data_IF_463372237687
#
_entry.id   IF_463372237687
#
_cell.length_a   1.000
_cell.length_b   1.000
_cell.length_c   1.000
_cell.angle_alpha   90.00
_cell.angle_beta   90.00
_cell.angle_gamma   90.00
#
_symmetry.space_group_name_H-M   'P 1'
#
loop_
_entity.id
_entity.type
_entity.pdbx_description
1 polymer ?
#
# COMPACT_ATOMS: atom_id res chain seq x y z
N UNK A 1 9.13 6.20 19.12
CA UNK A 1 9.56 6.93 20.68
C UNK A 1 9.85 5.96 21.70
N UNK A 2 10.34 5.98 22.49
CA UNK A 2 10.21 4.80 23.95
C UNK A 2 10.40 5.92 25.62
N UNK A 3 10.37 5.19 26.37
CA UNK A 3 9.73 6.00 27.62
C UNK A 3 10.46 4.51 28.25
N UNK A 4 11.06 5.19 29.76
CA UNK A 4 11.70 3.96 30.53
C UNK A 4 11.38 4.52 32.24
N UNK A 5 11.24 3.70 32.76
CA UNK A 5 11.46 4.29 34.56
C UNK A 5 12.00 3.08 35.45
N UNK A 6 12.39 3.28 36.34
CA UNK A 6 12.93 2.64 37.18
C UNK A 6 12.70 3.15 38.73
N UNK A 7 11.48 2.43 39.70
CA UNK A 7 11.22 3.18 40.66
C UNK A 7 11.96 2.07 41.84
N UNK A 8 12.31 2.30 42.82
CA UNK A 8 12.46 1.52 43.98
C UNK A 8 12.00 2.14 45.42
N UNK A 9 11.20 1.32 45.76
CA UNK A 9 9.94 1.72 47.00
C UNK A 9 11.07 1.11 48.38
N UNK A 10 11.53 2.15 49.26
CA UNK A 10 11.79 1.18 50.43
C UNK A 10 11.26 0.71 51.51
N UNK A 11 9.72 1.31 51.77
CA UNK A 11 8.98 1.59 52.61
C UNK A 11 8.39 -0.29 52.10
N UNK A 12 8.73 -0.77 51.08
CA UNK A 12 8.37 -2.12 50.92
C UNK A 12 9.28 -2.98 50.87
N UNK A 13 10.44 -3.25 51.54
CA UNK A 13 11.76 -4.08 51.41
C UNK A 13 12.37 -4.22 50.29
N UNK A 14 12.30 -2.76 49.53
CA UNK A 14 13.27 -2.00 48.36
C UNK A 14 12.65 -2.92 47.45
N UNK A 15 11.33 -2.97 47.49
CA UNK A 15 10.60 -3.85 45.60
C UNK A 15 11.34 -2.60 44.47
N UNK A 16 11.48 -3.25 43.43
CA UNK A 16 11.56 -2.57 42.27
C UNK A 16 10.80 -2.68 41.20
N UNK A 17 10.22 -1.56 40.81
CA UNK A 17 9.79 -1.58 39.49
C UNK A 17 10.60 -1.15 38.65
N UNK A 18 10.38 -1.84 37.42
CA UNK A 18 11.29 -1.53 35.57
C UNK A 18 9.64 -1.21 34.92
N UNK A 19 9.81 -0.71 34.38
CA UNK A 19 9.27 -0.37 33.07
C UNK A 19 9.37 0.28 31.84
N UNK A 20 9.53 -0.07 30.59
CA UNK A 20 9.56 0.52 29.76
C UNK A 20 8.45 0.15 28.42
N UNK A 21 7.83 1.40 27.81
CA UNK A 21 7.00 1.60 27.20
C UNK A 21 7.47 2.54 25.30
N UNK A 22 6.91 1.87 24.74
CA UNK A 22 7.53 1.99 23.22
C UNK A 22 6.26 2.33 22.52
N UNK A 23 5.99 3.71 21.79
CA UNK A 23 5.21 3.76 20.66
C UNK A 23 5.82 4.10 18.95
N UNK A 24 5.43 3.57 17.76
CA UNK A 24 5.85 3.73 16.54
C UNK A 24 4.52 4.54 15.83
N UNK A 25 4.91 4.75 14.97
CA UNK A 25 4.42 5.12 13.60
C UNK A 25 5.11 5.24 12.48
N UNK A 26 4.59 4.14 11.79
CA UNK A 26 5.41 3.82 10.17
C UNK A 26 4.08 4.42 8.93
N UNK A 27 4.71 4.83 8.26
CA UNK A 27 3.73 5.02 7.13
C UNK A 27 4.90 4.64 5.42
N UNK A 28 3.93 4.09 4.45
CA UNK A 28 4.46 3.61 3.48
C UNK A 28 3.45 3.62 2.65
N UNK A 29 3.63 4.83 1.20
CA UNK A 29 2.92 5.56 0.08
C UNK A 29 3.41 4.96 -0.63
N UNK A 30 2.91 3.91 -1.39
CA UNK A 30 3.37 3.73 -2.71
C UNK A 30 3.10 4.77 -3.72
N UNK A 31 4.32 5.28 -4.90
CA UNK A 31 4.21 5.62 -6.11
C UNK A 31 3.05 4.84 -7.28
N UNK A 32 2.59 5.39 -7.77
CA UNK A 32 1.37 5.22 -8.71
C UNK A 32 1.55 4.20 -9.74
N UNK A 33 1.18 2.61 -9.54
CA UNK A 33 1.65 1.80 -10.10
C UNK A 33 0.73 1.53 -11.60
N UNK A 34 1.37 0.90 -12.55
CA UNK A 34 0.48 0.65 -13.81
C UNK A 34 0.90 -1.32 -13.84
N UNK A 35 -0.26 -1.37 -14.01
CA UNK A 35 -0.53 -3.09 -14.29
C UNK A 35 -1.22 -3.18 -15.15
N UNK A 36 -0.41 -3.94 -16.43
CA UNK A 36 -0.76 -4.38 -17.56
C UNK A 36 -1.40 -6.19 -17.49
N UNK A 37 -2.77 -6.05 -17.87
CA UNK A 37 -3.12 -7.58 -18.16
C UNK A 37 -2.84 -8.15 -19.62
N UNK A 38 -2.74 -9.17 -19.77
CA UNK A 38 -2.65 -9.69 -21.01
C UNK A 38 -2.98 -11.16 -21.36
N UNK A 39 -3.28 -11.87 -22.26
CA UNK A 39 -3.97 -13.50 -22.07
C UNK A 39 -2.17 -14.02 -23.00
N UNK A 40 -1.80 -15.10 -23.02
CA UNK A 40 -1.16 -15.67 -23.68
C UNK A 40 -1.82 -16.94 -24.76
N UNK A 41 -1.59 -16.63 -26.16
CA UNK A 41 -2.26 -17.95 -26.61
C UNK A 41 -1.10 -18.77 -27.47
N UNK A 42 -1.16 -20.10 -26.62
CA UNK A 42 -0.15 -20.65 -26.69
C UNK A 42 0.15 -21.93 -28.41
N UNK A 43 -1.07 -21.41 -28.88
CA UNK A 43 -1.21 -21.82 -30.15
C UNK A 43 -0.58 -20.82 -31.50
N UNK A 44 -0.69 -19.41 -31.44
CA UNK A 44 0.14 -18.47 -31.66
C UNK A 44 1.19 -17.79 -31.43
N UNK A 45 1.51 -17.67 -29.71
CA UNK A 45 2.65 -17.42 -29.59
C UNK A 45 2.84 -15.70 -29.04
N UNK A 46 1.30 -15.41 -29.45
CA UNK A 46 0.85 -13.72 -29.26
C UNK A 46 0.22 -13.65 -27.75
N UNK A 47 0.73 -12.24 -27.55
CA UNK A 47 -0.02 -11.74 -26.33
C UNK A 47 -1.15 -11.04 -26.82
N UNK A 48 -2.39 -11.39 -26.34
CA UNK A 48 -3.70 -10.94 -26.73
C UNK A 48 -4.28 -10.18 -25.30
N UNK A 49 -5.62 -8.96 -24.99
CA UNK A 49 -5.74 -8.34 -24.48
C UNK A 49 -6.64 -9.44 -23.99
N UNK A 50 -7.25 -9.46 -22.27
CA UNK A 50 -7.89 -10.60 -21.96
C UNK A 50 -9.67 -10.13 -22.07
N UNK A 51 -9.76 -11.42 -22.71
CA UNK A 51 -11.15 -11.62 -23.31
C UNK A 51 -12.39 -11.28 -22.20
N UNK A 52 -13.53 -11.01 -22.43
CA UNK A 52 -14.67 -11.82 -21.65
C UNK A 52 -14.72 -13.15 -21.36
N UNK A 53 -14.19 -13.51 -20.28
CA UNK A 53 -14.01 -15.05 -20.11
C UNK A 53 -12.72 -15.68 -19.19
N UNK A 54 -12.06 -14.90 -19.66
CA UNK A 54 -10.19 -14.64 -19.32
C UNK A 54 -10.11 -14.91 -18.01
N UNK A 55 -9.07 -15.54 -16.93
CA UNK A 55 -8.64 -15.25 -15.69
C UNK A 55 -8.29 -14.22 -15.92
N UNK A 56 -8.33 -13.36 -14.61
CA UNK A 56 -8.14 -11.93 -14.57
C UNK A 56 -7.28 -11.88 -12.95
N UNK A 57 -6.17 -11.88 -12.78
CA UNK A 57 -5.71 -11.78 -11.80
C UNK A 57 -5.98 -10.06 -10.28
N UNK A 58 -7.21 -9.50 -11.33
CA UNK A 58 -7.65 -8.51 -10.86
C UNK A 58 -9.25 -8.45 -10.49
N UNK A 59 -9.91 -7.96 -9.77
CA UNK A 59 -11.35 -8.00 -10.21
C UNK A 59 -12.16 -7.27 -11.19
N UNK A 60 -11.38 -6.68 -11.98
CA UNK A 60 -11.19 -5.85 -13.63
C UNK A 60 -10.81 -6.27 -14.49
N UNK A 61 -11.22 -6.96 -15.56
CA UNK A 61 -10.69 -7.61 -16.73
C UNK A 61 -9.79 -6.58 -17.66
N UNK A 62 -10.04 -5.26 -17.01
CA UNK A 62 -9.37 -4.54 -18.35
C UNK A 62 -7.75 -4.27 -18.36
N UNK A 63 -7.09 -4.15 -19.29
CA UNK A 63 -5.93 -4.17 -20.18
C UNK A 63 -4.84 -3.14 -19.22
N UNK A 64 -5.27 -2.06 -18.87
CA UNK A 64 -4.38 -1.10 -17.53
C UNK A 64 -5.29 -0.51 -17.03
N UNK A 65 -4.62 -1.11 -15.43
CA UNK A 65 -5.04 -0.58 -13.93
C UNK A 65 -3.67 0.27 -13.65
N UNK A 66 -4.51 1.33 -13.03
CA UNK A 66 -3.10 2.13 -12.14
C UNK A 66 -4.00 2.33 -10.86
N UNK A 67 -2.58 2.04 -9.27
CA UNK A 67 -3.09 1.81 -8.37
C UNK A 67 -2.21 2.84 -7.55
N UNK A 68 -2.86 2.80 -6.40
CA UNK A 68 -1.79 3.51 -5.27
C UNK A 68 -1.90 2.66 -4.10
N UNK A 69 -1.20 3.12 -3.18
CA UNK A 69 -1.28 2.18 -2.02
C UNK A 69 -1.03 3.19 -0.86
N UNK A 70 -1.58 3.29 0.49
CA UNK A 70 -1.30 3.76 1.47
C UNK A 70 -1.04 2.64 2.07
N UNK A 71 -0.06 2.78 3.27
CA UNK A 71 -0.02 1.84 4.83
C UNK A 71 0.26 2.54 5.58
N UNK A 72 -0.72 2.49 7.12
CA UNK A 72 -0.32 3.15 7.77
C UNK A 72 -0.31 2.03 9.26
N UNK A 73 0.75 2.44 9.83
CA UNK A 73 1.21 1.32 10.84
C UNK A 73 1.40 2.08 12.15
N UNK A 74 0.82 1.90 12.66
CA UNK A 74 1.15 2.39 14.61
C UNK A 74 1.04 0.92 15.20
N UNK A 75 2.24 1.34 16.01
CA UNK A 75 2.62 0.02 17.27
C UNK A 75 2.74 0.80 18.82
N UNK A 76 2.00 0.21 19.34
CA UNK A 76 2.29 0.32 20.98
C UNK A 76 3.23 -1.00 21.93
N UNK A 77 4.18 -0.75 22.75
CA UNK A 77 4.41 -1.58 23.15
C UNK A 77 4.84 -1.47 25.11
N UNK A 78 4.78 -2.23 25.69
CA UNK A 78 5.02 -1.93 27.40
C UNK A 78 5.35 -3.37 27.58
N UNK A 79 6.53 -3.24 29.16
CA UNK A 79 6.73 -3.76 29.71
C UNK A 79 7.20 -3.48 31.07
N UNK A 80 6.24 -4.41 31.82
CA UNK A 80 6.92 -4.06 33.37
C UNK A 80 7.05 -5.04 34.27
N UNK A 81 8.06 -4.71 35.04
CA UNK A 81 8.58 -6.40 35.85
C UNK A 81 8.41 -5.39 37.25
N UNK A 82 8.56 -6.32 38.04
CA UNK A 82 8.68 -6.32 39.24
C UNK A 82 9.50 -7.29 40.05
N UNK A 83 10.47 -6.57 40.89
CA UNK A 83 11.15 -7.84 41.56
C UNK A 83 11.31 -7.04 43.06
N UNK A 84 11.08 -8.06 44.02
CA UNK A 84 11.03 -8.84 45.54
C UNK A 84 12.11 -9.33 45.85
N UNK A 85 13.04 -8.74 46.98
CA UNK A 85 14.01 -9.47 47.36
C UNK A 85 13.80 -10.40 48.29
N UNK A 86 14.15 -11.54 48.49
CA UNK A 86 14.11 -12.68 49.70
C UNK A 86 14.37 -12.03 50.86
N UNK A 87 15.50 -11.53 50.94
CA UNK A 87 16.31 -11.81 52.01
C UNK A 87 17.02 -10.09 52.17
N UNK A 88 16.81 -9.87 53.61
CA UNK A 88 17.78 -8.80 53.94
C UNK A 88 19.28 -8.57 53.88
N UNK A 89 19.87 -9.59 53.08
CA UNK A 89 21.27 -9.69 52.92
C UNK A 89 22.23 -8.89 52.05
N UNK A 90 22.85 -7.77 52.84
CA UNK A 90 23.66 -6.87 52.13
C UNK A 90 24.66 -6.95 50.89
N UNK A 91 25.01 -8.54 50.84
CA UNK A 91 25.83 -8.69 49.64
C UNK A 91 25.66 -9.74 48.51
N UNK A 92 24.27 -10.10 48.83
CA UNK A 92 23.76 -10.89 47.29
C UNK A 92 22.20 -11.41 47.89
N UNK A 93 21.67 -9.79 47.32
CA UNK A 93 19.69 -9.91 48.13
C UNK A 93 19.06 -11.49 46.99
N UNK A 94 19.14 -12.34 47.00
CA UNK A 94 18.04 -13.61 45.93
C UNK A 94 17.00 -12.52 45.84
N UNK A 95 16.50 -12.09 44.13
CA UNK A 95 15.11 -11.47 43.73
C UNK A 95 14.07 -12.52 42.98
N UNK A 96 13.27 -12.56 43.40
CA UNK A 96 11.83 -12.93 42.63
C UNK A 96 11.52 -12.10 41.66
N UNK A 97 11.60 -11.82 40.28
CA UNK A 97 11.15 -11.31 39.51
C UNK A 97 10.17 -11.91 38.50
N UNK A 98 9.15 -11.18 38.55
CA UNK A 98 7.79 -11.44 37.71
C UNK A 98 7.48 -10.21 36.57
N UNK A 99 6.64 -10.07 36.10
CA UNK A 99 6.25 -8.99 34.53
C UNK A 99 5.11 -9.67 34.12
N UNK A 100 4.46 -8.12 33.01
CA UNK A 100 3.80 -8.15 32.37
C UNK A 100 4.51 -7.35 30.81
N UNK A 101 3.80 -8.13 29.93
CA UNK A 101 4.15 -7.38 28.74
C UNK A 101 2.89 -7.66 27.70
N UNK A 102 2.74 -6.13 26.78
CA UNK A 102 1.93 -6.09 26.29
C UNK A 102 2.48 -5.52 24.85
N UNK A 103 2.13 -6.11 23.60
CA UNK A 103 2.33 -5.37 22.35
C UNK A 103 0.75 -5.44 21.63
N UNK A 104 0.90 -4.47 20.84
CA UNK A 104 -0.75 -3.75 19.86
C UNK A 104 0.00 -3.14 18.83
N UNK A 105 -0.57 -3.76 17.36
CA UNK A 105 0.04 -3.17 16.18
C UNK A 105 -1.58 -2.69 15.44
N UNK A 106 -1.82 -1.96 15.20
CA UNK A 106 -2.52 -1.38 14.02
C UNK A 106 -2.47 -1.00 12.63
N UNK A 107 -2.42 -1.51 11.88
CA UNK A 107 -2.15 -0.93 10.14
C UNK A 107 -3.76 -1.17 9.76
N UNK A 108 -3.50 0.03 8.98
CA UNK A 108 -4.70 0.45 8.41
C UNK A 108 -4.39 0.95 6.96
N UNK A 109 -4.69 -0.34 5.96
CA UNK A 109 -4.41 -0.24 4.39
C UNK A 109 -5.72 0.30 3.74
N UNK A 110 -5.19 1.39 2.47
CA UNK A 110 -6.04 2.12 1.99
C UNK A 110 -5.20 1.57 0.58
N UNK A 111 -6.05 1.68 -0.41
CA UNK A 111 -6.15 1.41 -1.71
C UNK A 111 -6.87 2.06 -2.85
N UNK A 112 -6.57 3.14 -3.61
CA UNK A 112 -7.20 4.05 -5.12
C UNK A 112 -6.81 2.89 -5.97
N UNK A 113 -7.81 2.95 -6.95
CA UNK A 113 -7.63 2.01 -7.99
C UNK A 113 -8.47 2.92 -9.62
N UNK A 114 -7.98 3.18 -10.06
CA UNK A 114 -8.21 3.75 -11.86
C UNK A 114 -7.93 2.74 -12.34
N UNK A 115 -9.39 2.63 -13.37
CA UNK A 115 -9.30 2.10 -14.89
C UNK A 115 -9.59 2.64 -15.86
N UNK A 116 -8.36 2.62 -17.14
CA UNK A 116 -8.93 2.95 -18.05
C UNK A 116 -9.85 2.39 -19.21
N UNK A 117 -11.12 3.21 -19.10
CA UNK A 117 -12.06 2.17 -19.88
C UNK A 117 -11.64 2.66 -21.95
N UNK A 118 -11.10 2.17 -22.51
CA UNK A 118 -10.99 2.22 -23.74
C UNK A 118 -12.15 2.00 -24.70
N UNK A 119 -11.99 3.04 -25.11
CA UNK A 119 -13.75 3.33 -26.25
C UNK A 119 -15.47 3.38 -25.41
N UNK A 120 -15.50 3.85 -24.17
CA UNK A 120 -16.29 4.41 -23.51
C UNK A 120 -16.64 5.75 -24.17
N UNK A 121 -16.14 5.96 -24.90
CA UNK A 121 -16.43 7.15 -25.86
C UNK A 121 -17.49 6.71 -26.88
N UNK A 122 -18.67 6.08 -26.26
CA UNK A 122 -20.01 5.51 -27.14
C UNK A 122 -19.36 5.56 -28.90
N UNK A 123 -18.68 4.33 -29.06
CA UNK A 123 -18.12 4.12 -30.51
C UNK A 123 -18.66 5.26 -31.36
N UNK A 124 -18.58 6.30 -31.54
CA UNK A 124 -19.22 7.10 -32.58
C UNK A 124 -19.08 6.20 -34.10
N UNK A 125 -20.55 6.39 -34.60
CA UNK A 125 -20.13 5.03 -35.53
C UNK A 125 -19.41 6.04 -36.84
N UNK A 126 -18.77 7.18 -36.81
CA UNK A 126 -17.61 8.04 -37.68
C UNK A 126 -16.64 8.03 -37.01
N UNK A 127 -15.96 7.26 -36.22
CA UNK A 127 -14.36 6.40 -35.90
C UNK A 127 -13.94 5.93 -36.98
N UNK A 128 -14.25 6.01 -38.57
CA UNK A 128 -13.54 5.82 -39.55
C UNK A 128 -11.83 5.77 -39.35
N UNK A 129 -11.28 4.52 -39.53
CA UNK A 129 -9.80 4.53 -39.71
C UNK A 129 -8.93 5.59 -40.36
N UNK A 130 -8.20 6.18 -40.42
CA UNK A 130 -7.52 7.58 -41.17
C UNK A 130 -7.49 6.63 -42.32
N UNK A 131 -8.27 6.52 -43.52
CA UNK A 131 -7.92 6.37 -44.67
C UNK A 131 -6.86 7.44 -45.59
N UNK A 132 -5.48 7.21 -45.91
CA UNK A 132 -4.64 8.23 -46.68
C UNK A 132 -5.34 8.40 -48.11
N UNK A 133 -5.87 7.60 -48.65
CA UNK A 133 -6.91 7.95 -49.86
C UNK A 133 -7.97 8.51 -49.58
N UNK A 134 -8.58 8.95 -48.69
CA UNK A 134 -10.02 9.78 -48.59
C UNK A 134 -9.41 11.02 -47.81
N UNK A 135 -7.99 11.31 -47.16
CA UNK A 135 -7.67 12.61 -46.89
C UNK A 135 -6.93 13.45 -47.96
N UNK A 136 -7.05 13.13 -49.41
CA UNK A 136 -6.58 13.90 -50.53
C UNK A 136 -4.57 14.71 -50.35
N UNK A 137 -4.68 13.20 -49.48
CA UNK A 137 -2.95 13.17 -49.34
C UNK A 137 -2.47 13.51 -48.15
N UNK A 138 -2.98 14.57 -47.15
CA UNK A 138 -2.32 14.45 -45.64
C UNK A 138 -2.19 13.71 -45.10
N UNK A 139 -1.00 13.94 -43.88
CA UNK A 139 -0.79 12.63 -43.07
C UNK A 139 -1.72 12.84 -41.61
N UNK A 140 -1.31 11.97 -40.66
CA UNK A 140 -2.13 11.55 -39.86
C UNK A 140 -1.90 12.55 -38.89
N UNK A 141 -0.49 13.18 -39.31
CA UNK A 141 0.10 14.13 -38.56
C UNK A 141 -0.81 15.55 -38.51
N UNK A 142 -0.95 15.56 -39.79
CA UNK A 142 -1.84 16.82 -40.10
C UNK A 142 -3.08 16.99 -40.12
N UNK A 143 -4.05 16.36 -39.57
CA UNK A 143 -5.55 15.91 -39.26
C UNK A 143 -5.40 15.94 -37.71
N UNK A 144 -4.43 15.28 -36.94
CA UNK A 144 -4.52 15.40 -35.29
C UNK A 144 -4.28 17.10 -35.06
N UNK A 145 -3.13 17.40 -35.48
CA UNK A 145 -2.74 19.07 -35.23
C UNK A 145 -3.57 19.90 -35.68
N UNK A 146 -4.59 19.51 -36.03
CA UNK A 146 -5.18 20.45 -36.76
C UNK A 146 -6.27 21.00 -35.54
N UNK A 147 -5.58 22.58 -35.16
CA UNK A 147 -6.21 23.22 -34.27
C UNK A 147 -8.06 22.89 -34.27
N UNK A 148 -8.63 23.47 -35.52
CA UNK A 148 -9.83 22.85 -35.72
C UNK A 148 -10.44 21.63 -35.25
N UNK A 149 -9.82 21.03 -35.48
CA UNK A 149 -10.40 19.19 -35.42
C UNK A 149 -9.55 18.44 -34.08
N UNK A 150 -8.62 19.26 -33.56
CA UNK A 150 -7.75 18.01 -32.39
C UNK A 150 -8.66 18.42 -31.05
N UNK A 151 -9.78 19.62 -30.97
CA UNK A 151 -10.36 19.81 -29.84
C UNK A 151 -9.54 20.15 -28.73
N UNK A 152 -7.91 20.06 -29.52
CA UNK A 152 -7.20 20.93 -28.08
C UNK A 152 -7.02 22.85 -28.05
N UNK A 153 -8.31 23.30 -28.45
CA UNK A 153 -8.38 24.92 -28.28
C UNK A 153 -9.57 24.53 -27.55
N UNK A 154 -10.20 25.23 -26.40
CA UNK A 154 -10.77 25.69 -25.48
C UNK A 154 -12.08 25.99 -26.81
#
# INVERSE_FOLDING_TARGET
MQLNGNHKIDAFREIEIDWVGGFGQAQLNEPDQRLFQNAYDPTTGDYTELQPGDPSFTASKRPLQRYQRQLTEGEYNAIANVSVPYFEEKDNPSKFKTGFYIDTTQRDYNQASFVYEYGNANYPQDYQAYNEAEANGQNWNDVFLNENRSGLVN
#
